data_IF_166168872405
#
_entry.id   IF_166168872405
#
_cell.length_a   1.000
_cell.length_b   1.000
_cell.length_c   1.000
_cell.angle_alpha   90.00
_cell.angle_beta   90.00
_cell.angle_gamma   90.00
#
_symmetry.space_group_name_H-M   'P 1'
#
loop_
_entity.id
_entity.type
_entity.pdbx_description
1 polymer ?
#
# COMPACT_ATOMS: atom_id res chain seq x y z
N UNK A 1 3.60 -18.61 -12.48
CA UNK A 1 2.49 -18.98 -11.49
C UNK A 1 2.21 -19.02 -10.01
N UNK A 2 3.69 -19.21 -9.40
CA UNK A 2 3.89 -19.02 -8.09
C UNK A 2 3.63 -17.49 -7.61
N UNK A 3 5.03 -16.80 -8.36
CA UNK A 3 4.55 -15.19 -8.26
C UNK A 3 2.80 -14.40 -8.09
N UNK A 4 2.18 -15.20 -9.34
CA UNK A 4 0.89 -14.45 -9.68
C UNK A 4 -0.28 -14.59 -8.31
N UNK A 5 0.01 -16.25 -7.61
CA UNK A 5 -0.73 -16.08 -6.86
C UNK A 5 -0.42 -15.76 -5.00
N UNK A 6 1.61 -15.29 -4.93
CA UNK A 6 1.36 -14.17 -3.84
C UNK A 6 1.21 -12.93 -3.83
N UNK A 7 0.30 -12.17 -5.58
CA UNK A 7 0.26 -11.05 -5.80
C UNK A 7 -1.35 -11.25 -5.75
N UNK A 8 -1.81 -12.11 -6.21
CA UNK A 8 -3.75 -12.67 -5.36
C UNK A 8 -3.81 -12.05 -3.84
N UNK A 9 -2.89 -12.86 -3.60
CA UNK A 9 -3.09 -12.76 -1.27
C UNK A 9 -3.02 -10.94 -1.10
N UNK A 10 -2.46 -10.36 -2.06
CA UNK A 10 -2.36 -8.83 -2.22
C UNK A 10 -3.71 -8.00 -1.50
N UNK A 11 -4.92 -8.45 -2.75
CA UNK A 11 -5.76 -8.11 -3.04
C UNK A 11 -6.97 -9.44 -2.51
N UNK A 12 -7.16 -8.16 -1.23
CA UNK A 12 -8.16 -8.67 -0.03
C UNK A 12 -9.39 -8.45 -0.26
N UNK A 13 -10.51 -9.33 -0.53
CA UNK A 13 -11.72 -8.85 -0.96
C UNK A 13 -12.94 -8.18 0.45
N UNK A 14 -12.55 -9.02 1.73
CA UNK A 14 -12.87 -8.83 2.21
C UNK A 14 -11.21 -8.36 3.68
N UNK A 15 -11.09 -6.93 4.00
CA UNK A 15 -9.40 -6.60 4.24
C UNK A 15 -9.52 -6.79 5.68
N UNK A 16 -10.33 -7.10 6.80
CA UNK A 16 -10.42 -7.60 7.86
C UNK A 16 -10.22 -8.77 8.19
N UNK A 17 -11.28 -9.50 7.47
CA UNK A 17 -11.07 -10.98 7.70
C UNK A 17 -10.29 -11.67 7.08
N UNK A 18 -9.43 -11.26 6.18
CA UNK A 18 -8.37 -12.13 4.89
C UNK A 18 -6.89 -11.49 5.15
N UNK A 19 -6.98 -10.42 6.07
CA UNK A 19 -5.37 -10.37 6.42
C UNK A 19 -5.68 -10.98 7.78
N UNK A 20 -6.76 -10.91 8.69
CA UNK A 20 -6.13 -12.04 9.70
C UNK A 20 -5.99 -13.58 9.12
N UNK A 21 -6.57 -14.18 8.29
CA UNK A 21 -6.31 -15.28 7.48
C UNK A 21 -4.97 -15.80 7.73
N UNK A 22 -4.11 -14.69 6.50
CA UNK A 22 -3.20 -14.49 6.19
C UNK A 22 -2.25 -14.58 7.42
N UNK A 23 -2.21 -13.56 8.22
CA UNK A 23 -1.59 -13.41 9.12
C UNK A 23 -2.41 -13.17 10.76
N UNK A 24 -2.51 -14.53 11.02
CA UNK A 24 -2.99 -14.63 12.46
C UNK A 24 -2.39 -14.43 13.70
N UNK A 25 -1.14 -14.01 13.54
CA UNK A 25 -0.10 -13.24 15.13
C UNK A 25 -0.39 -12.03 15.12
N UNK A 26 -1.06 -11.52 13.83
CA UNK A 26 -1.13 -9.79 13.47
C UNK A 26 -0.39 -9.64 12.36
N UNK A 27 -0.87 -8.39 11.61
CA UNK A 27 0.18 -7.71 10.36
C UNK A 27 -0.07 -6.17 10.76
N UNK A 28 1.09 -5.99 9.95
CA UNK A 28 0.85 -4.24 9.76
C UNK A 28 0.34 -3.78 8.35
N UNK A 29 -0.34 -2.40 8.19
CA UNK A 29 -0.74 -2.34 6.45
C UNK A 29 -0.12 -0.89 6.61
N UNK A 30 0.34 -0.61 5.81
CA UNK A 30 1.39 0.79 5.37
C UNK A 30 0.77 1.23 4.43
N UNK A 31 0.50 2.44 4.14
CA UNK A 31 0.57 3.54 2.75
C UNK A 31 1.27 4.70 2.66
N UNK A 32 2.04 5.25 2.02
CA UNK A 32 3.11 6.07 1.81
C UNK A 32 3.31 7.02 0.69
N UNK A 33 3.09 8.30 0.51
CA UNK A 33 2.53 8.71 -0.27
C UNK A 33 3.80 10.03 0.04
N UNK A 34 4.69 10.46 -0.76
CA UNK A 34 5.36 11.19 -0.57
C UNK A 34 5.72 12.28 -1.75
N UNK A 35 5.21 13.53 -1.70
CA UNK A 35 6.07 14.63 -2.66
C UNK A 35 7.02 15.14 -2.28
N UNK A 36 8.04 15.04 -3.33
CA UNK A 36 9.74 15.19 -3.23
C UNK A 36 9.82 16.51 -2.86
N UNK A 37 10.25 16.87 -1.75
CA UNK A 37 10.75 18.33 -1.14
C UNK A 37 9.67 19.14 -1.05
N UNK A 38 8.37 18.75 -0.45
CA UNK A 38 6.68 19.16 0.00
C UNK A 38 6.92 18.10 1.37
N UNK A 39 6.14 17.10 1.27
CA UNK A 39 5.60 16.21 2.58
C UNK A 39 5.67 14.67 2.25
N UNK A 40 5.59 14.21 3.29
CA UNK A 40 5.31 12.42 3.58
C UNK A 40 3.68 12.93 4.10
N UNK A 41 2.97 12.11 3.46
CA UNK A 41 1.76 10.94 4.29
C UNK A 41 2.05 9.56 4.48
N UNK A 42 1.49 9.40 5.92
CA UNK A 42 1.66 8.15 5.91
C UNK A 42 0.49 7.47 6.61
N UNK A 43 -0.07 6.40 6.44
CA UNK A 43 -1.57 5.73 7.23
C UNK A 43 -0.77 4.31 7.35
N UNK A 44 -0.38 4.02 8.73
CA UNK A 44 -0.02 2.93 9.40
C UNK A 44 -0.65 2.42 10.55
N UNK A 45 -1.45 1.11 9.70
CA UNK A 45 -2.93 0.23 10.53
C UNK A 45 -1.62 -1.04 11.37
N UNK A 46 -2.10 -1.55 12.52
CA UNK A 46 -2.22 -2.65 13.02
C UNK A 46 -3.12 -3.32 12.99
N UNK A 47 -3.35 -4.74 13.04
CA UNK A 47 -3.76 -5.82 13.52
C UNK A 47 -3.38 -6.74 14.33
N UNK A 48 -4.03 -6.00 15.60
CA UNK A 48 -3.76 -7.26 16.71
C UNK A 48 -4.69 -8.33 16.77
N UNK A 49 -3.61 -9.56 17.11
CA UNK A 49 -4.53 -10.83 16.87
C UNK A 49 -5.38 -11.28 18.30
N UNK A 50 -4.79 -10.60 19.53
CA UNK A 50 -5.25 -10.84 20.57
C UNK A 50 -6.63 -10.60 20.93
N UNK A 51 -7.16 -9.29 20.50
CA UNK A 51 -8.54 -9.22 20.02
C UNK A 51 -9.37 -8.55 18.84
N UNK A 52 -8.31 -9.08 17.98
CA UNK A 52 -8.66 -8.84 16.36
C UNK A 52 -9.02 -7.34 15.72
N UNK A 53 -8.45 -6.46 16.55
CA UNK A 53 -8.88 -5.10 16.30
C UNK A 53 -7.72 -4.52 15.17
N UNK A 54 -8.27 -3.43 14.69
CA UNK A 54 -7.11 -3.08 13.99
C UNK A 54 -7.14 -1.26 14.14
N UNK A 55 -5.78 -0.84 14.37
CA UNK A 55 -5.99 0.24 14.70
C UNK A 55 -4.74 1.25 14.69
N UNK A 56 -4.50 2.51 14.66
CA UNK A 56 -3.08 3.12 14.06
C UNK A 56 -3.37 4.58 14.27
N UNK A 57 -2.19 5.25 12.89
CA UNK A 57 -2.17 6.34 12.72
C UNK A 57 -2.13 7.31 11.43
N UNK A 58 -2.58 8.32 11.25
CA UNK A 58 -2.45 8.89 10.04
C UNK A 58 -1.27 10.32 10.09
N UNK A 59 -0.28 10.17 9.59
CA UNK A 59 0.46 11.44 9.86
C UNK A 59 0.96 12.20 8.86
N UNK A 60 1.94 13.36 8.96
CA UNK A 60 2.33 14.13 8.29
C UNK A 60 3.54 14.70 8.35
N UNK A 61 4.79 14.55 7.79
CA UNK A 61 6.21 14.98 8.24
C UNK A 61 6.40 15.66 6.77
N UNK A 62 7.22 16.78 7.13
CA UNK A 62 7.78 17.76 5.88
C UNK A 62 8.71 16.22 5.42
N UNK A 63 9.35 16.99 3.83
CA UNK A 63 9.95 15.54 3.46
C UNK A 63 11.19 16.67 3.04
N UNK A 64 11.71 16.62 3.82
CA UNK A 64 13.22 17.29 3.81
C UNK A 64 14.13 15.98 3.44
N UNK A 65 15.15 16.22 3.02
CA UNK A 65 16.37 15.63 3.79
C UNK A 65 16.66 14.51 4.49
N UNK A 66 15.77 14.74 5.56
CA UNK A 66 16.16 14.16 6.42
C UNK A 66 14.96 13.54 7.21
N UNK A 67 14.83 12.67 7.05
CA UNK A 67 13.49 11.18 7.17
C UNK A 67 13.48 11.25 8.34
N UNK A 68 14.14 11.74 9.59
CA UNK A 68 14.39 11.42 10.84
C UNK A 68 13.47 12.09 11.50
N UNK A 69 12.73 13.87 11.05
CA UNK A 69 11.96 14.67 11.09
C UNK A 69 10.50 13.84 11.89
N UNK A 70 10.48 14.55 13.04
CA UNK A 70 8.89 14.15 13.86
C UNK A 70 7.53 14.83 13.02
N UNK A 71 6.31 13.79 12.74
CA UNK A 71 5.47 14.19 12.10
C UNK A 71 5.28 15.66 12.70
N UNK A 72 4.74 16.61 11.79
CA UNK A 72 4.10 17.93 12.12
C UNK A 72 2.26 17.44 12.68
N UNK A 73 2.02 16.70 11.99
CA UNK A 73 0.44 16.06 12.49
C UNK A 73 0.10 14.67 12.74
N UNK A 74 -0.31 14.08 13.52
CA UNK A 74 -0.62 12.81 14.17
C UNK A 74 -2.32 12.74 14.09
N UNK A 75 -2.73 11.62 13.45
CA UNK A 75 -4.63 11.57 13.65
C UNK A 75 -4.48 9.86 13.77
N UNK A 76 -5.52 10.00 14.79
CA UNK A 76 -5.66 8.33 15.39
C UNK A 76 -6.47 7.88 14.20
N UNK A 77 -6.14 6.54 13.90
CA UNK A 77 -7.25 5.89 13.22
C UNK A 77 -7.73 4.59 14.00
N UNK A 78 -9.06 4.31 13.97
CA UNK A 78 -9.31 2.71 14.12
C UNK A 78 -10.02 2.46 12.46
N UNK A 79 -9.98 1.16 12.62
CA UNK A 79 -10.54 0.52 11.33
C UNK A 79 -12.04 -0.33 12.30
N UNK A 80 -13.02 -0.09 11.86
CA UNK A 80 -14.47 -0.79 12.61
C UNK A 80 -15.55 -1.25 11.19
N UNK A 81 -15.67 -1.87 11.63
CA UNK A 81 -17.03 -2.38 10.23
C UNK A 81 -16.80 -1.73 8.96
N UNK A 82 -15.24 -2.20 8.43
CA UNK A 82 -14.93 -1.79 7.08
C UNK A 82 -14.70 -0.33 6.66
N UNK A 83 -14.85 0.67 7.93
CA UNK A 83 -14.79 1.98 7.70
C UNK A 83 -13.69 2.36 8.51
N UNK A 84 -12.95 3.78 8.71
CA UNK A 84 -11.94 4.65 8.89
C UNK A 84 -12.55 5.13 10.04
N UNK A 85 -12.19 5.52 11.01
CA UNK A 85 -13.16 6.23 12.04
C UNK A 85 -11.58 6.85 12.72
N UNK A 86 -11.49 8.52 12.15
CA UNK A 86 -10.04 9.37 12.39
C UNK A 86 -10.72 10.40 13.84
N UNK A 87 -9.28 10.31 14.66
CA UNK A 87 -9.99 11.08 15.58
C UNK A 87 -10.01 12.87 15.57
N UNK A 88 -9.75 13.01 14.20
CA UNK A 88 -10.24 14.12 13.72
C UNK A 88 -10.19 14.31 12.14
N UNK A 89 -12.10 13.59 11.99
CA UNK A 89 -12.36 13.64 10.48
C UNK A 89 -11.91 14.79 9.17
N UNK A 90 -12.19 15.64 9.48
CA UNK A 90 -12.24 16.56 8.83
C UNK A 90 -10.39 16.78 8.66
N UNK A 91 -9.49 16.97 9.47
CA UNK A 91 -8.03 16.90 9.11
C UNK A 91 -7.13 15.67 8.10
N UNK A 92 -8.01 14.16 8.84
CA UNK A 92 -8.01 13.27 7.80
C UNK A 92 -7.95 13.63 6.11
N UNK A 93 -9.54 13.83 6.49
CA UNK A 93 -9.77 13.83 4.88
C UNK A 93 -9.28 14.62 3.60
N UNK A 94 -8.17 16.08 4.56
CA UNK A 94 -7.42 17.15 3.92
C UNK A 94 -6.09 16.50 3.82
N UNK A 95 -5.64 15.83 4.47
CA UNK A 95 -4.31 14.93 4.37
C UNK A 95 -4.24 13.97 3.79
N UNK A 96 -5.35 13.03 3.77
CA UNK A 96 -5.37 11.53 3.30
C UNK A 96 -6.47 11.39 2.35
N UNK A 97 -6.20 12.09 0.52
CA UNK A 97 -7.57 12.06 -0.18
C UNK A 97 -7.63 10.92 -0.82
N UNK A 98 -7.25 9.61 -0.01
CA UNK A 98 -7.25 8.10 -1.06
C UNK A 98 -8.36 7.55 -0.72
N UNK A 99 -9.02 7.84 0.62
CA UNK A 99 -10.50 7.03 1.03
C UNK A 99 -10.56 5.49 0.93
N UNK A 100 -8.93 5.06 1.29
CA UNK A 100 -9.23 3.43 1.19
C UNK A 100 -7.17 3.13 0.92
N UNK A 101 -7.21 2.19 0.94
CA UNK A 101 -5.86 1.73 0.24
C UNK A 101 -6.18 1.30 -1.44
N UNK A 102 -5.46 1.50 -2.25
CA UNK A 102 -5.11 1.31 -3.36
C UNK A 102 -5.40 -0.43 -3.79
N UNK A 103 -5.16 -1.15 -2.80
CA UNK A 103 -4.97 -2.30 -3.05
C UNK A 103 -6.67 -3.09 -2.66
N UNK A 104 -7.36 -3.00 -2.03
CA UNK A 104 -8.88 -2.70 -1.76
C UNK A 104 -9.75 -2.29 -3.24
N UNK A 105 -8.69 -1.14 -4.04
CA UNK A 105 -9.82 -1.22 -5.47
C UNK A 105 -9.29 -1.81 -5.92
N UNK A 106 -8.35 -2.08 -6.07
CA UNK A 106 -8.40 -3.27 -7.13
C UNK A 106 -8.69 -4.51 -7.45
N UNK A 107 -8.77 -5.39 -8.15
CA UNK A 107 -8.93 -6.80 -8.95
C UNK A 107 -8.22 -7.33 -9.55
N UNK A 108 -7.00 -7.57 -8.97
CA UNK A 108 -5.65 -8.42 -9.46
C UNK A 108 -5.93 -9.41 -9.43
N UNK A 109 -6.57 -10.04 -10.73
CA UNK A 109 -6.47 -11.62 -11.13
C UNK A 109 -5.45 -11.87 -12.37
N UNK A 110 -5.94 -13.21 -12.48
CA UNK A 110 -5.15 -13.46 -13.59
C UNK A 110 -4.89 -13.13 -14.97
N UNK A 111 -6.44 -12.94 -15.46
CA UNK A 111 -6.62 -11.85 -16.80
C UNK A 111 -6.18 -10.72 -16.68
N UNK A 112 -6.40 -9.49 -15.22
CA UNK A 112 -5.69 -7.94 -15.26
C UNK A 112 -4.03 -8.00 -15.52
N UNK A 113 -3.16 -9.31 -15.20
CA UNK A 113 -1.89 -9.10 -14.95
C UNK A 113 -1.41 -9.88 -16.40
N UNK A 114 -1.82 -10.63 -16.92
CA UNK A 114 -1.78 -11.31 -17.90
C UNK A 114 -2.48 -9.99 -18.91
N UNK A 115 -3.03 -9.33 -19.14
CA UNK A 115 -3.20 -7.93 -19.82
C UNK A 115 -2.18 -6.99 -20.09
N UNK A 116 -1.72 -6.83 -18.98
CA UNK A 116 -0.51 -6.16 -18.40
C UNK A 116 0.22 -5.97 -19.47
N UNK A 117 1.51 -4.79 -20.06
CA UNK A 117 3.09 -4.67 -20.38
C UNK A 117 4.05 -4.71 -19.30
N UNK A 118 4.48 -5.84 -19.25
CA UNK A 118 5.68 -6.26 -18.42
C UNK A 118 6.70 -5.19 -18.31
N UNK A 119 7.32 -4.49 -17.47
CA UNK A 119 8.41 -2.92 -17.90
C UNK A 119 9.69 -3.88 -17.29
N UNK A 120 9.48 -5.04 -16.15
CA UNK A 120 10.95 -5.28 -15.55
C UNK A 120 10.25 -6.25 -14.52
N UNK A 121 11.29 -6.97 -14.26
CA UNK A 121 11.27 -8.30 -13.35
C UNK A 121 12.63 -8.14 -12.81
N UNK A 122 12.74 -9.15 -11.40
CA UNK A 122 13.45 -9.50 -10.39
C UNK A 122 13.07 -10.23 -9.76
N UNK A 123 14.23 -11.44 -9.39
CA UNK A 123 13.80 -12.94 -8.43
C UNK A 123 14.89 -12.89 -7.78
N UNK A 124 14.91 -13.07 -6.38
CA UNK A 124 15.82 -13.57 -5.73
C UNK A 124 15.53 -15.34 -5.16
N UNK A 125 16.14 -15.79 -5.58
CA UNK A 125 16.24 -17.27 -5.53
C UNK A 125 16.33 -18.02 -4.01
N UNK A 126 17.59 -17.19 -3.14
CA UNK A 126 17.47 -17.00 -2.13
C UNK A 126 16.83 -17.29 -1.00
N UNK A 127 15.74 -16.40 -1.05
CA UNK A 127 14.56 -16.03 0.19
C UNK A 127 13.52 -15.61 -0.91
N UNK A 128 13.60 -16.30 -2.27
CA UNK A 128 11.87 -15.83 -2.73
C UNK A 128 11.40 -14.35 -2.68
N UNK A 129 12.51 -13.11 -2.79
CA UNK A 129 12.18 -11.88 -2.52
C UNK A 129 11.83 -11.38 -4.32
N UNK A 130 10.97 -11.13 -4.84
CA UNK A 130 10.56 -10.51 -5.67
C UNK A 130 10.04 -9.50 -6.43
N UNK A 131 10.46 -8.46 -7.53
CA UNK A 131 10.16 -7.42 -7.88
C UNK A 131 9.12 -7.21 -9.42
N UNK A 132 8.27 -6.96 -9.65
CA UNK A 132 7.87 -6.98 -11.27
C UNK A 132 7.01 -5.65 -11.12
N UNK A 133 7.53 -4.59 -12.20
CA UNK A 133 6.86 -3.66 -12.78
C UNK A 133 6.10 -3.90 -14.02
N UNK A 134 4.76 -2.94 -14.23
CA UNK A 134 3.90 -3.34 -15.22
C UNK A 134 3.81 -1.77 -16.33
N UNK A 135 3.55 -1.31 -16.83
CA UNK A 135 3.27 -0.30 -17.64
C UNK A 135 1.49 -0.54 -17.56
N UNK A 136 0.98 0.47 -17.40
CA UNK A 136 -0.66 0.37 -17.30
C UNK A 136 -0.83 2.03 -17.34
N UNK A 137 -2.25 1.85 -18.32
CA UNK A 137 -3.42 2.52 -17.80
C UNK A 137 -4.66 2.37 -18.08
N UNK A 138 -4.96 2.39 -16.46
CA UNK A 138 -5.95 1.89 -15.93
C UNK A 138 -6.84 3.40 -15.08
N UNK A 139 -8.22 3.11 -15.55
CA UNK A 139 -8.87 4.05 -14.90
C UNK A 139 -9.09 4.25 -13.62
N UNK A 140 -9.36 2.93 -12.58
CA UNK A 140 -9.15 2.74 -11.37
C UNK A 140 -8.21 3.80 -10.71
N UNK A 141 -6.94 3.40 -11.54
CA UNK A 141 -5.60 3.82 -10.69
C UNK A 141 -5.72 5.38 -10.89
N UNK A 142 -5.95 5.46 -12.41
CA UNK A 142 -5.87 7.36 -12.45
C UNK A 142 -6.85 7.87 -12.20
N UNK A 143 -8.35 7.41 -11.46
CA UNK A 143 -8.95 8.40 -10.70
C UNK A 143 -8.44 8.30 -9.21
N UNK A 144 -7.67 6.99 -8.51
CA UNK A 144 -7.36 7.67 -7.33
C UNK A 144 -6.35 7.97 -6.70
N UNK A 145 -6.06 8.40 -8.75
CA UNK A 145 -4.62 9.60 -8.28
C UNK A 145 -4.85 10.66 -8.90
N UNK A 146 -6.22 11.33 -8.75
CA UNK A 146 -6.69 12.09 -9.97
C UNK A 146 -6.05 12.24 -11.08
N UNK A 147 -5.64 11.76 -11.74
CA UNK A 147 -4.93 11.95 -13.28
C UNK A 147 -5.74 11.43 -14.12
N UNK A 148 -5.27 11.91 -15.31
CA UNK A 148 -5.97 11.99 -16.79
C UNK A 148 -6.63 10.18 -16.58
N UNK A 149 -7.80 9.70 -17.66
CA UNK A 149 -7.72 8.42 -17.38
C UNK A 149 -7.28 7.44 -18.46
N UNK A 150 -6.29 8.33 -19.08
CA UNK A 150 -5.08 7.82 -20.57
C UNK A 150 -4.14 8.15 -19.73
N UNK A 151 -3.66 8.51 -18.95
CA UNK A 151 -2.15 9.11 -18.11
C UNK A 151 -1.59 6.92 -18.01
N UNK A 152 -0.49 7.01 -18.52
CA UNK A 152 0.37 5.95 -18.30
C UNK A 152 1.13 6.00 -17.01
N UNK A 153 1.40 5.05 -16.10
CA UNK A 153 1.81 4.52 -14.60
C UNK A 153 2.91 3.09 -15.01
N UNK A 154 3.42 3.34 -14.17
CA UNK A 154 4.21 2.12 -13.62
C UNK A 154 3.34 1.58 -12.16
N UNK A 155 2.84 0.39 -12.38
CA UNK A 155 2.30 -0.84 -11.39
C UNK A 155 3.40 -1.25 -10.99
N UNK A 156 3.88 -1.50 -9.67
CA UNK A 156 4.69 -2.88 -8.95
C UNK A 156 4.35 -3.42 -7.90
N UNK A 157 4.69 -4.71 -8.27
CA UNK A 157 4.08 -5.42 -7.11
C UNK A 157 5.63 -5.97 -6.35
N UNK A 158 6.29 -6.16 -5.48
CA UNK A 158 7.28 -6.45 -4.47
C UNK A 158 6.64 -7.61 -3.57
N UNK A 159 7.52 -8.18 -2.96
CA UNK A 159 7.90 -8.65 -1.81
C UNK A 159 9.38 -9.16 -1.55
N UNK A 160 9.46 -8.94 0.11
CA UNK A 160 11.00 -9.27 0.64
C UNK A 160 10.67 -10.23 1.84
N UNK A 161 11.68 -11.06 1.36
CA UNK A 161 12.17 -11.87 2.89
C UNK A 161 13.39 -10.95 3.41
N UNK A 162 13.28 -10.73 4.50
CA UNK A 162 14.14 -9.81 5.60
C UNK A 162 14.39 -11.34 6.12
N UNK A 163 16.09 -11.58 6.74
CA UNK A 163 16.20 -13.04 7.85
C UNK A 163 15.94 -12.96 9.30
N UNK A 164 14.87 -11.91 9.45
CA UNK A 164 14.49 -12.04 10.69
C UNK A 164 12.98 -12.34 11.04
N UNK A 165 12.46 -13.11 10.17
CA UNK A 165 11.03 -13.50 9.76
C UNK A 165 10.21 -12.39 9.49
N UNK A 166 10.47 -11.01 8.95
CA UNK A 166 9.74 -10.18 8.56
C UNK A 166 9.56 -10.34 6.73
N UNK A 167 8.34 -10.62 6.48
CA UNK A 167 7.90 -10.72 5.34
C UNK A 167 7.13 -9.84 4.96
N UNK A 168 6.85 -9.02 3.77
CA UNK A 168 6.12 -7.81 3.85
C UNK A 168 5.73 -8.28 1.85
N UNK A 169 4.28 -7.80 1.43
CA UNK A 169 4.11 -7.85 -0.03
C UNK A 169 4.23 -6.10 -0.14
N UNK A 170 4.19 -5.31 -1.37
CA UNK A 170 3.94 -4.17 -1.81
C UNK A 170 3.31 -3.98 -3.39
N UNK A 171 2.60 -2.83 -3.06
CA UNK A 171 2.15 -1.78 -4.50
C UNK A 171 2.47 -1.27 -4.63
N UNK A 172 3.06 -0.47 -5.33
CA UNK A 172 3.95 0.74 -6.16
C UNK A 172 3.10 1.06 -7.05
N UNK A 173 3.30 2.74 -7.20
CA UNK A 173 2.47 3.24 -8.39
C UNK A 173 3.15 4.63 -8.40
N UNK A 174 4.05 5.03 -9.66
CA UNK A 174 4.59 5.59 -10.14
C UNK A 174 4.33 6.20 -11.46
N UNK A 175 3.98 7.61 -11.84
CA UNK A 175 3.77 8.30 -13.06
C UNK A 175 5.18 9.35 -13.59
N UNK A 176 5.67 9.73 -12.84
CA UNK A 176 6.76 10.85 -12.78
C UNK A 176 7.77 10.38 -11.54
N UNK A 177 8.94 11.20 -11.75
CA UNK A 177 10.03 11.38 -10.33
C UNK A 177 9.61 12.16 -9.24
N UNK A 178 8.48 12.90 -9.37
CA UNK A 178 8.26 14.02 -8.53
C UNK A 178 7.21 13.05 -7.09
N UNK A 179 6.74 12.31 -6.94
CA UNK A 179 6.22 11.20 -6.08
C UNK A 179 6.51 9.74 -6.23
N UNK A 180 6.60 9.34 -4.87
CA UNK A 180 6.58 8.18 -4.85
C UNK A 180 5.00 7.64 -3.66
N UNK A 181 4.78 6.52 -4.47
CA UNK A 181 3.58 5.65 -4.12
C UNK A 181 3.78 4.47 -3.50
N UNK A 182 3.27 4.17 -2.06
CA UNK A 182 3.85 2.55 -1.93
C UNK A 182 2.80 2.45 -1.31
N UNK A 183 2.53 1.32 -1.01
CA UNK A 183 1.79 -0.08 -0.28
C UNK A 183 2.45 -0.88 0.58
N UNK A 184 2.19 -1.73 1.48
CA UNK A 184 2.86 -2.75 2.13
C UNK A 184 2.03 -3.15 3.58
N UNK A 185 2.16 -4.53 2.89
CA UNK A 185 1.29 -5.56 4.24
C UNK A 185 2.55 -6.30 4.44
N UNK A 186 2.83 -6.42 5.88
CA UNK A 186 3.69 -7.28 6.50
C UNK A 186 3.12 -8.30 7.91
N UNK A 187 3.51 -9.35 8.50
CA UNK A 187 3.72 -9.82 9.18
C UNK A 187 4.12 -8.82 10.69
#
# INVERSE_FOLDING_TARGET
MFIQLKISLICLSNFRSDLFKQFPEGFKVNQVYIKRGTYLIEITLQGDSSNQTISGVLTKTRASEDITEKPEETIKVDYINGEFIFSDEKKAKELWPFDGFLFQKLTIDHSFLSSLSMKAKSYNGNNGAFDIDYLVRNQTINQYFKKDENEQATLGFGSSYRKDDYYYYSITVHYDNVYTFIETVSN
#
